data_IF_734972189151
#
_entry.id   IF_734972189151
#
_cell.length_a   1.000
_cell.length_b   1.000
_cell.length_c   1.000
_cell.angle_alpha   90.00
_cell.angle_beta   90.00
_cell.angle_gamma   90.00
#
_symmetry.space_group_name_H-M   'P 1'
#
loop_
_entity.id
_entity.type
_entity.pdbx_description
1 polymer ?
#
# COMPACT_ATOMS: atom_id res chain seq x y z
N UNK A 1 -18.38 -2.44 -2.89
CA UNK A 1 -17.24 -2.58 -1.72
C UNK A 1 -15.80 -2.50 -1.58
N UNK A 2 -15.32 -2.26 -0.19
CA UNK A 2 -13.81 -1.94 -0.09
C UNK A 2 -13.14 -3.26 0.01
N UNK A 3 -11.76 -3.37 -0.31
CA UNK A 3 -11.28 -4.13 -0.16
C UNK A 3 -9.80 -4.20 0.92
N UNK A 4 -9.69 -4.37 2.31
CA UNK A 4 -8.77 -3.97 2.74
C UNK A 4 -7.34 -5.04 2.78
N UNK A 5 -6.35 -4.83 2.58
CA UNK A 5 -4.84 -5.06 2.47
C UNK A 5 -3.97 -4.82 3.66
N UNK A 6 -3.20 -5.80 3.98
CA UNK A 6 -2.49 -5.11 5.40
C UNK A 6 -1.09 -5.36 4.81
N UNK A 7 -0.27 -5.01 5.10
CA UNK A 7 0.94 -4.79 4.74
C UNK A 7 1.65 -4.30 5.83
N UNK A 8 2.62 -5.15 6.54
CA UNK A 8 4.14 -4.69 7.41
C UNK A 8 5.05 -5.65 7.31
N UNK A 9 6.38 -4.61 6.82
CA UNK A 9 7.32 -5.57 6.67
C UNK A 9 8.32 -5.18 5.54
N UNK A 10 9.45 -5.64 5.08
CA UNK A 10 10.23 -5.59 3.78
C UNK A 10 9.75 -5.29 2.68
N UNK A 11 9.87 -4.32 1.96
CA UNK A 11 9.60 -3.81 1.02
C UNK A 11 10.36 -4.96 -0.67
N UNK A 12 9.70 -6.50 -0.46
CA UNK A 12 10.05 -7.19 -1.73
C UNK A 12 9.67 -7.41 -3.01
N UNK A 13 9.59 -8.26 -3.68
CA UNK A 13 8.93 -8.96 -5.19
C UNK A 13 7.72 -10.16 -4.35
N UNK A 14 7.40 -10.59 -3.25
CA UNK A 14 6.71 -11.44 -2.88
C UNK A 14 5.30 -10.02 -2.46
N UNK A 15 5.53 -9.35 -1.80
CA UNK A 15 4.37 -7.95 -1.80
C UNK A 15 4.01 -7.62 -3.22
N UNK A 16 4.71 -7.33 -3.75
CA UNK A 16 4.67 -6.53 -5.15
C UNK A 16 3.63 -7.47 -6.05
N UNK A 17 3.98 -8.50 -5.78
CA UNK A 17 2.84 -9.95 -6.44
C UNK A 17 1.52 -10.13 -5.84
N UNK A 18 1.82 -9.90 -5.06
CA UNK A 18 0.34 -10.00 -4.38
C UNK A 18 -0.77 -8.70 -4.12
N UNK A 19 0.21 -7.67 -4.16
CA UNK A 19 -1.04 -6.51 -4.29
C UNK A 19 -0.87 -6.06 -5.77
N UNK A 20 -0.35 -6.39 -6.73
CA UNK A 20 -0.32 -6.86 -8.15
C UNK A 20 -1.94 -7.48 -8.20
N UNK A 21 -2.02 -9.16 -8.01
CA UNK A 21 -2.65 -9.58 -8.38
C UNK A 21 -4.22 -9.59 -7.28
N UNK A 22 -4.42 -9.10 -6.31
CA UNK A 22 -5.44 -8.44 -5.73
C UNK A 22 -5.52 -7.23 -6.78
N UNK A 23 -5.29 -5.97 -6.89
CA UNK A 23 -5.66 -5.02 -8.29
C UNK A 23 -6.21 -6.07 -9.44
N UNK A 24 -5.74 -6.53 -9.98
CA UNK A 24 -5.63 -7.02 -11.51
C UNK A 24 -7.30 -8.15 -10.77
N UNK A 25 -7.71 -8.85 -9.56
CA UNK A 25 -8.92 -9.47 -9.21
C UNK A 25 -10.27 -8.41 -9.09
N UNK A 26 -9.48 -7.26 -8.59
CA UNK A 26 -10.65 -6.27 -8.61
C UNK A 26 -11.62 -6.22 -9.17
N UNK A 27 -11.88 -5.78 -9.95
CA UNK A 27 -12.77 -5.54 -11.09
C UNK A 27 -13.97 -6.76 -10.90
N UNK A 28 -13.12 -8.35 -11.07
CA UNK A 28 -13.86 -9.42 -10.73
C UNK A 28 -14.79 -9.44 -9.84
N UNK A 29 -14.54 -8.94 -9.01
CA UNK A 29 -14.96 -9.23 -7.75
C UNK A 29 -15.92 -8.31 -7.38
N UNK A 30 -16.28 -7.15 -8.06
CA UNK A 30 -16.99 -6.02 -7.85
C UNK A 30 -16.58 -4.84 -7.10
N UNK A 31 -14.69 -4.99 -6.83
CA UNK A 31 -14.69 -3.87 -5.78
C UNK A 31 -14.13 -2.89 -6.10
N UNK A 32 -14.72 -2.03 -5.70
CA UNK A 32 -15.14 -0.59 -5.69
C UNK A 32 -13.51 0.13 -5.46
N UNK A 33 -12.62 0.29 -4.39
CA UNK A 33 -11.19 0.56 -3.81
C UNK A 33 -10.47 -0.86 -3.33
N UNK A 34 -9.49 -0.19 -3.16
CA UNK A 34 -8.35 -1.32 -2.14
C UNK A 34 -8.28 0.41 -1.17
N UNK A 35 -8.22 -0.27 0.03
CA UNK A 35 -7.92 0.02 1.58
C UNK A 35 -6.46 -0.60 1.15
N UNK A 36 -5.26 0.03 1.30
CA UNK A 36 -3.72 -0.53 1.73
C UNK A 36 -3.56 0.23 3.04
N UNK A 37 -3.59 -0.82 4.17
CA UNK A 37 -3.00 -0.59 5.38
C UNK A 37 -1.18 -0.73 5.56
N UNK A 38 -0.40 0.03 5.44
CA UNK A 38 0.57 0.28 5.07
C UNK A 38 2.02 0.59 6.36
N UNK A 39 2.78 -0.30 6.39
CA UNK A 39 3.86 -0.07 7.35
C UNK A 39 4.90 -0.75 6.75
N UNK A 40 6.32 0.30 6.79
CA UNK A 40 7.72 -0.02 6.36
C UNK A 40 8.45 0.50 6.48
N UNK A 41 9.76 0.18 6.77
CA UNK A 41 11.03 1.17 6.91
C UNK A 41 11.79 0.96 5.49
N UNK A 42 11.55 0.38 4.61
CA UNK A 42 12.13 0.12 3.24
C UNK A 42 12.01 -1.01 2.63
N UNK A 43 13.00 -1.34 2.05
CA UNK A 43 13.52 -2.48 1.20
C UNK A 43 13.94 -2.68 0.05
N UNK A 44 13.67 -3.56 -0.97
CA UNK A 44 14.28 -3.09 -2.34
C UNK A 44 13.50 -1.92 -3.17
N UNK A 45 14.40 -1.09 -4.14
CA UNK A 45 14.06 -0.01 -3.90
C UNK A 45 13.42 -0.18 -5.71
N UNK A 46 13.64 -0.85 -6.50
CA UNK A 46 12.94 -1.18 -7.41
C UNK A 46 11.37 -1.95 -7.85
N UNK A 47 11.20 -2.82 -6.72
CA UNK A 47 9.96 -2.90 -6.02
C UNK A 47 9.35 -1.68 -5.85
N UNK A 48 9.90 -0.88 -4.79
CA UNK A 48 9.11 0.11 -4.58
C UNK A 48 8.53 1.17 -6.07
N UNK A 49 9.52 1.37 -6.52
CA UNK A 49 8.95 1.98 -7.96
C UNK A 49 7.97 1.46 -8.78
N UNK A 50 8.44 -0.05 -8.75
CA UNK A 50 7.33 -0.67 -9.31
C UNK A 50 5.89 -0.52 -8.74
N UNK A 51 5.81 -0.94 -7.53
CA UNK A 51 4.32 -0.41 -6.94
C UNK A 51 4.18 0.92 -6.92
N UNK A 52 4.52 1.89 -6.70
CA UNK A 52 4.24 3.39 -6.88
C UNK A 52 3.48 3.14 -8.77
N UNK A 53 4.70 2.87 -9.15
CA UNK A 53 4.08 2.71 -10.88
C UNK A 53 2.22 2.11 -10.64
N UNK A 54 2.54 0.57 -10.39
CA UNK A 54 1.12 -0.05 -9.97
C UNK A 54 0.22 1.18 -9.19
N UNK A 55 0.36 1.44 -8.71
CA UNK A 55 -0.56 2.20 -7.63
C UNK A 55 -1.43 3.48 -8.60
N UNK A 56 -0.14 4.23 -9.04
CA UNK A 56 -0.68 5.66 -9.68
C UNK A 56 -1.59 5.27 -11.28
N UNK A 57 -1.16 4.23 -11.55
CA UNK A 57 -1.67 3.55 -13.22
C UNK A 57 -3.13 2.81 -12.30
N UNK A 58 -3.48 2.46 -11.64
CA UNK A 58 -4.60 1.19 -11.22
C UNK A 58 -5.84 2.16 -11.76
N UNK A 59 -6.70 1.46 -12.45
CA UNK A 59 -8.06 1.87 -12.89
C UNK A 59 -8.86 1.94 -11.25
N UNK A 60 -8.66 0.74 -10.31
CA UNK A 60 -9.76 0.93 -9.13
C UNK A 60 -8.84 1.97 -8.08
N UNK A 61 -9.35 2.82 -7.86
CA UNK A 61 -9.02 3.40 -6.85
C UNK A 61 -8.34 2.62 -5.28
N UNK A 62 -7.02 3.47 -4.91
CA UNK A 62 -5.92 2.42 -3.81
C UNK A 62 -6.04 3.73 -3.10
N UNK A 63 -6.45 3.69 -1.86
CA UNK A 63 -6.15 4.76 -1.01
C UNK A 63 -5.03 3.57 0.41
N UNK A 64 -4.32 5.21 0.48
CA UNK A 64 -2.76 4.49 2.15
C UNK A 64 -3.25 4.57 3.31
N UNK A 65 -3.19 3.88 3.93
CA UNK A 65 -3.39 4.29 5.47
C UNK A 65 -2.20 4.00 6.12
N UNK A 66 -0.88 5.08 6.40
CA UNK A 66 -0.05 4.52 6.93
C UNK A 66 -0.33 4.42 8.44
N UNK A 67 -0.46 3.28 8.81
CA UNK A 67 -1.05 2.82 10.49
C UNK A 67 0.51 2.67 11.47
N UNK A 68 1.98 2.71 11.14
CA UNK A 68 2.64 3.23 12.05
C UNK A 68 3.96 3.60 10.77
N UNK A 69 5.16 3.11 10.79
CA UNK A 69 6.44 3.81 10.14
C UNK A 69 6.25 3.21 9.05
N UNK A 70 6.59 4.84 8.19
CA UNK A 70 6.70 5.21 6.70
C UNK A 70 7.74 5.27 6.77
N UNK A 71 9.43 4.93 6.04
CA UNK A 71 10.66 5.11 5.76
C UNK A 71 10.98 4.91 4.16
N UNK A 72 12.11 5.38 4.13
CA UNK A 72 13.02 5.08 2.84
C UNK A 72 12.15 4.75 1.51
N UNK A 73 11.93 4.17 0.53
CA UNK A 73 11.22 3.40 -0.48
C UNK A 73 9.88 3.57 0.13
N UNK A 74 9.14 3.15 1.10
CA UNK A 74 8.16 3.49 1.02
C UNK A 74 7.63 4.65 1.44
N UNK A 75 8.06 5.17 1.64
CA UNK A 75 7.64 6.92 0.95
C UNK A 75 7.15 7.10 -0.81
N UNK A 76 7.49 6.66 -1.20
CA UNK A 76 7.54 6.92 -2.44
C UNK A 76 6.40 6.17 -2.67
N UNK A 77 6.37 4.61 -2.38
CA UNK A 77 4.80 3.90 -2.66
C UNK A 77 3.90 4.82 -2.15
N UNK A 78 3.86 5.20 -0.61
CA UNK A 78 2.87 6.07 0.12
C UNK A 78 2.04 7.16 -0.40
N UNK A 79 2.93 7.65 -1.45
CA UNK A 79 3.14 9.05 -1.81
C UNK A 79 2.71 9.19 -3.45
N UNK A 80 2.44 7.71 -4.04
CA UNK A 80 2.16 7.41 -5.29
C UNK A 80 0.32 6.98 -5.31
N UNK A 81 -0.15 6.97 -4.18
CA UNK A 81 -1.46 6.87 -3.84
C UNK A 81 -2.05 8.31 -3.76
N UNK A 82 -3.13 8.81 -4.82
CA UNK A 82 -4.14 9.71 -5.00
C UNK A 82 -4.72 10.23 -3.47
N UNK A 83 -5.06 9.07 -2.33
CA UNK A 83 -5.97 9.39 -1.03
C UNK A 83 -4.83 8.63 -0.49
N UNK A 84 -4.41 9.15 0.38
CA UNK A 84 -3.74 9.39 1.73
C UNK A 84 -3.94 8.89 3.16
N UNK A 85 -3.94 8.42 4.15
CA UNK A 85 -4.15 9.12 5.37
C UNK A 85 -2.93 8.14 6.65
N UNK A 86 -2.84 9.31 7.55
CA UNK A 86 -1.80 8.95 8.90
C UNK A 86 -2.65 8.71 9.92
N UNK A 87 -2.42 8.09 10.64
CA UNK A 87 -2.71 7.53 11.86
C UNK A 87 -1.89 8.43 12.61
N UNK A 88 -2.44 9.33 13.69
CA UNK A 88 -1.39 10.04 14.60
C UNK A 88 -0.79 9.40 15.65
N UNK A 89 0.44 9.27 15.76
CA UNK A 89 0.92 8.60 16.32
C UNK A 89 0.56 7.93 18.01
N UNK A 90 -0.25 7.93 18.58
CA UNK A 90 -0.98 7.59 19.74
C UNK A 90 0.12 6.38 20.26
N UNK A 91 1.06 6.85 21.32
CA UNK A 91 1.82 5.79 22.05
C UNK A 91 1.08 5.45 23.52
N UNK A 92 0.30 4.47 23.61
CA UNK A 92 0.06 3.60 24.46
C UNK A 92 0.73 2.84 25.46
N UNK A 93 1.88 3.42 26.35
CA UNK A 93 2.32 2.03 26.98
C UNK A 93 1.46 2.04 28.49
N UNK A 94 1.43 0.43 28.30
CA UNK A 94 0.60 -0.15 29.32
C UNK A 94 1.81 -0.23 30.57
#
# INVERSE_FOLDING_TARGET
MDRYIIFSGVIEQNFSTRLFNAIQAAPSANIQRIVLLFSSLGGDIHEGFLLASVIQNSKIPIVIHANNNIDSIANVIYLSAKERMTYPRLLYHS
#
